data_IF_843686061049
#
_entry.id   IF_843686061049
#
_cell.length_a   1.000
_cell.length_b   1.000
_cell.length_c   1.000
_cell.angle_alpha   90.00
_cell.angle_beta   90.00
_cell.angle_gamma   90.00
#
_symmetry.space_group_name_H-M   'P 1'
#
loop_
_entity.id
_entity.type
_entity.pdbx_description
1 polymer ?
#
# COMPACT_ATOMS: atom_id res chain seq x y z
N UNK A 1 0.65 -25.14 -3.29
CA UNK A 1 -0.27 -25.09 -1.77
C UNK A 1 0.36 -23.81 -1.14
N UNK A 2 -0.84 -22.26 -1.22
CA UNK A 2 -0.28 -21.20 -0.58
C UNK A 2 0.20 -21.39 0.72
N UNK A 3 1.01 -21.12 1.20
CA UNK A 3 1.33 -20.85 2.59
C UNK A 3 0.59 -20.19 3.27
N UNK A 4 -0.08 -19.45 4.01
CA UNK A 4 -0.85 -18.36 4.08
C UNK A 4 0.48 -17.46 5.42
N UNK A 5 0.53 -16.48 5.21
CA UNK A 5 0.91 -16.18 5.84
C UNK A 5 0.47 -15.30 6.92
N UNK A 6 1.48 -15.59 8.22
CA UNK A 6 1.07 -15.44 9.59
C UNK A 6 0.38 -14.18 10.15
N UNK A 7 -0.33 -13.29 9.87
CA UNK A 7 -1.03 -12.08 9.63
C UNK A 7 -1.15 -11.66 11.23
N UNK A 8 -0.44 -10.64 11.84
CA UNK A 8 -0.73 -10.29 13.37
C UNK A 8 -2.16 -9.35 13.53
N UNK A 9 -2.86 -9.74 14.80
CA UNK A 9 -4.07 -8.18 14.76
C UNK A 9 -2.60 -7.43 15.17
N UNK A 10 -3.51 -6.31 15.06
CA UNK A 10 -2.72 -4.89 15.20
C UNK A 10 -4.03 -3.91 16.08
N UNK A 11 -3.44 -2.72 16.64
CA UNK A 11 -4.21 -2.17 17.33
C UNK A 11 -4.03 -0.46 17.06
N UNK A 12 -4.77 -0.26 15.79
CA UNK A 12 -5.20 0.65 14.96
C UNK A 12 -6.25 1.38 16.31
N UNK A 13 -6.14 2.78 15.91
CA UNK A 13 -6.40 3.52 16.95
C UNK A 13 -8.44 3.38 16.12
N UNK A 14 -8.60 2.48 15.21
CA UNK A 14 -10.01 2.33 14.35
C UNK A 14 -10.49 0.88 14.81
N UNK A 15 -9.85 0.31 15.70
CA UNK A 15 -9.84 -1.24 15.95
C UNK A 15 -11.24 -1.46 16.52
N UNK A 16 -11.99 -1.28 16.53
CA UNK A 16 -13.33 -1.22 17.34
C UNK A 16 -14.49 -1.63 15.79
N UNK A 17 -14.07 -1.40 14.72
CA UNK A 17 -15.17 -1.42 13.71
C UNK A 17 -14.88 -3.04 12.27
N UNK A 18 -13.48 -2.80 12.84
CA UNK A 18 -13.17 -3.95 11.75
C UNK A 18 -11.77 -4.94 12.51
N UNK A 19 -11.75 -6.26 12.15
CA UNK A 19 -10.60 -7.02 12.56
C UNK A 19 -9.25 -6.10 11.72
N UNK A 20 -8.31 -5.89 12.31
CA UNK A 20 -7.23 -5.07 11.70
C UNK A 20 -5.69 -6.03 11.73
N UNK A 21 -5.27 -6.64 10.99
CA UNK A 21 -4.25 -7.39 10.85
C UNK A 21 -2.78 -6.73 9.96
N UNK A 22 -1.63 -7.42 10.19
CA UNK A 22 -0.83 -6.52 9.65
C UNK A 22 0.32 -7.98 8.89
N UNK A 23 0.91 -7.47 7.90
CA UNK A 23 2.16 -8.44 7.89
C UNK A 23 3.23 -8.42 7.74
N UNK A 24 3.52 -7.19 9.04
CA UNK A 24 4.92 -7.16 9.76
C UNK A 24 5.68 -8.50 9.76
N UNK A 25 6.71 -9.35 9.64
CA UNK A 25 7.45 -10.14 9.93
C UNK A 25 7.21 -11.67 9.08
N UNK A 26 6.13 -11.30 7.88
CA UNK A 26 5.79 -12.21 6.62
C UNK A 26 6.39 -11.54 5.26
N UNK A 27 6.28 -12.70 4.18
CA UNK A 27 6.48 -12.22 3.00
C UNK A 27 5.36 -11.87 2.58
N UNK A 28 4.52 -11.50 2.63
CA UNK A 28 2.74 -11.34 2.08
C UNK A 28 3.21 -10.16 1.24
N UNK A 29 3.69 -9.36 1.77
CA UNK A 29 4.00 -8.01 0.83
C UNK A 29 4.83 -7.97 -0.47
N UNK A 30 6.12 -8.39 -0.10
CA UNK A 30 6.78 -9.55 -1.58
C UNK A 30 5.90 -10.09 -2.94
N UNK A 31 5.15 -11.22 -1.48
CA UNK A 31 4.24 -11.47 -3.23
C UNK A 31 3.16 -10.75 -3.89
N UNK A 32 2.65 -9.62 -3.19
CA UNK A 32 2.03 -8.95 -4.09
C UNK A 32 2.60 -7.37 -4.52
N UNK A 33 4.10 -7.52 -5.03
CA UNK A 33 5.08 -7.04 -5.64
C UNK A 33 4.73 -5.59 -4.66
N UNK A 34 4.94 -5.22 -3.43
CA UNK A 34 4.50 -3.93 -2.46
C UNK A 34 5.86 -3.58 -1.76
N UNK A 35 6.66 -4.82 -1.62
CA UNK A 35 7.55 -4.69 -0.89
C UNK A 35 9.08 -5.13 -1.63
N UNK A 36 10.59 -4.60 -1.53
CA UNK A 36 11.16 -4.40 -2.54
C UNK A 36 12.72 -5.15 -2.05
N UNK A 37 13.29 -5.57 -2.16
CA UNK A 37 14.67 -6.02 -1.80
C UNK A 37 16.01 -5.23 -2.10
N UNK A 38 16.74 -4.81 -1.08
CA UNK A 38 17.94 -3.88 -1.43
C UNK A 38 18.44 -4.25 -2.66
N UNK A 39 18.42 -5.32 -3.54
CA UNK A 39 19.08 -5.78 -4.94
C UNK A 39 18.14 -5.18 -5.86
N UNK A 40 16.98 -5.53 -5.92
CA UNK A 40 15.98 -4.97 -6.34
C UNK A 40 16.00 -3.55 -7.10
N UNK A 41 16.37 -2.59 -5.24
CA UNK A 41 16.64 -1.04 -5.59
C UNK A 41 17.63 -0.34 -6.39
N UNK A 42 18.64 -1.12 -5.61
CA UNK A 42 20.12 -1.23 -6.41
C UNK A 42 19.93 -1.16 -7.85
N UNK A 43 19.49 -2.21 -8.24
CA UNK A 43 19.17 -2.54 -9.86
C UNK A 43 18.35 -1.52 -10.62
N UNK A 44 17.63 -0.70 -10.09
CA UNK A 44 15.93 -0.45 -10.58
C UNK A 44 15.16 -1.23 -11.11
N UNK A 45 15.22 -2.31 -10.59
CA UNK A 45 14.22 -3.62 -11.84
C UNK A 45 13.63 -4.52 -10.50
N UNK A 46 12.92 -3.35 -9.66
CA UNK A 46 11.81 -4.11 -8.90
C UNK A 46 10.46 -4.32 -10.15
N UNK A 47 9.85 -5.33 -10.16
CA UNK A 47 8.55 -5.61 -10.86
C UNK A 47 7.31 -4.56 -9.76
N UNK A 48 6.42 -3.58 -10.15
CA UNK A 48 5.53 -2.99 -9.53
C UNK A 48 4.50 -2.94 -10.35
N UNK A 49 3.45 -2.41 -9.91
CA UNK A 49 2.22 -2.23 -11.17
C UNK A 49 2.15 -2.55 -12.71
N UNK A 50 2.36 -4.04 -13.02
CA UNK A 50 2.66 -4.85 -13.57
C UNK A 50 3.70 -4.85 -14.83
N UNK A 51 4.27 -4.24 -13.82
CA UNK A 51 6.00 -4.32 -14.96
C UNK A 51 7.20 -3.97 -14.41
N UNK A 52 7.87 -4.64 -15.15
CA UNK A 52 9.21 -4.67 -14.88
C UNK A 52 9.89 -3.42 -14.64
N UNK A 53 11.20 -3.32 -13.90
CA UNK A 53 11.81 -2.06 -14.38
C UNK A 53 11.41 -1.05 -13.75
N UNK A 54 10.52 -1.03 -12.60
CA UNK A 54 10.44 0.49 -11.70
C UNK A 54 11.74 1.05 -11.15
N UNK A 55 12.20 1.89 -11.64
CA UNK A 55 12.69 2.60 -10.15
C UNK A 55 12.36 3.23 -9.18
N UNK A 56 12.26 2.44 -7.96
CA UNK A 56 11.13 2.94 -7.03
C UNK A 56 12.64 3.12 -5.99
N UNK A 57 12.15 4.32 -5.13
CA UNK A 57 13.51 5.05 -4.63
C UNK A 57 13.68 4.48 -2.98
N UNK A 58 12.23 3.84 -2.61
CA UNK A 58 12.01 2.94 -0.61
C UNK A 58 12.28 1.51 -1.21
N UNK A 59 11.76 0.65 -0.04
CA UNK A 59 11.51 -0.34 0.28
C UNK A 59 10.33 -0.89 0.04
N UNK A 60 9.21 0.11 0.32
CA UNK A 60 8.22 -0.38 -0.14
C UNK A 60 7.13 0.69 -0.76
N UNK A 61 6.24 0.14 -1.80
CA UNK A 61 5.58 1.24 -2.39
C UNK A 61 3.47 0.70 -2.16
N UNK A 62 2.79 1.54 -2.67
CA UNK A 62 1.12 1.69 -2.04
C UNK A 62 0.48 0.12 -3.15
N UNK A 63 -0.28 -0.17 -2.51
CA UNK A 63 -1.10 -1.16 -2.96
C UNK A 63 -2.38 -1.74 -2.62
N UNK A 64 -3.63 -1.87 -2.92
CA UNK A 64 -4.98 -2.44 -2.47
C UNK A 64 -4.83 -3.46 -2.98
N UNK A 65 -5.10 -4.86 -2.43
CA UNK A 65 -5.56 -6.22 -3.10
C UNK A 65 -7.07 -6.89 -2.28
N UNK A 66 -8.01 -7.07 -3.01
CA UNK A 66 -9.10 -7.69 -2.44
C UNK A 66 -9.11 -9.14 -2.49
N UNK A 67 -9.56 -10.18 -1.42
CA UNK A 67 -9.33 -11.72 -1.57
C UNK A 67 -10.99 -12.58 -1.13
N UNK A 68 -10.90 -12.83 -2.09
CA UNK A 68 -12.20 -13.84 -1.88
C UNK A 68 -11.95 -14.94 -1.11
N UNK A 69 -12.80 -15.49 -0.23
CA UNK A 69 -12.68 -17.27 0.35
C UNK A 69 -14.12 -17.81 0.46
N UNK A 70 -13.91 -18.76 -0.63
CA UNK A 70 -15.15 -19.53 -1.13
C UNK A 70 -15.62 -20.73 0.59
N UNK A 71 -16.63 -21.47 0.44
CA UNK A 71 -17.29 -22.29 0.96
C UNK A 71 -16.31 -23.25 1.46
N UNK A 72 -15.24 -23.62 0.25
CA UNK A 72 -14.57 -24.74 0.29
C UNK A 72 -12.86 -24.18 0.82
N UNK A 73 -12.86 -22.73 1.20
CA UNK A 73 -12.22 -22.83 1.43
C UNK A 73 -10.60 -21.96 0.73
N UNK A 74 -10.88 -22.23 -0.49
CA UNK A 74 -10.08 -21.49 -1.25
C UNK A 74 -10.22 -19.82 -1.54
N UNK A 75 -9.16 -19.07 -1.36
CA UNK A 75 -8.61 -17.87 -1.72
C UNK A 75 -8.18 -17.79 -3.10
N UNK A 76 -9.19 -16.30 -3.13
CA UNK A 76 -9.07 -15.88 -4.34
C UNK A 76 -8.58 -14.34 -4.58
N UNK A 77 -7.45 -14.00 -5.50
CA UNK A 77 -7.18 -12.71 -5.42
C UNK A 77 -7.81 -11.58 -6.34
N UNK A 78 -9.27 -11.58 -6.13
CA UNK A 78 -10.09 -10.92 -7.07
C UNK A 78 -10.15 -9.75 -7.92
N UNK A 79 -8.95 -8.79 -6.62
CA UNK A 79 -9.12 -7.10 -7.25
C UNK A 79 -7.64 -6.75 -7.05
N UNK A 80 -6.71 -6.15 -7.87
CA UNK A 80 -5.64 -5.39 -7.02
C UNK A 80 -5.67 -3.97 -8.35
N UNK A 81 -5.04 -3.42 -7.29
CA UNK A 81 -4.45 -2.07 -7.93
C UNK A 81 -3.58 -1.30 -7.37
N UNK A 82 -2.21 -0.33 -7.95
CA UNK A 82 -1.13 0.21 -7.21
C UNK A 82 -1.62 1.33 -8.04
N UNK A 83 0.03 2.62 -7.51
CA UNK A 83 0.24 3.87 -8.08
C UNK A 83 -1.48 4.67 -7.91
N UNK A 84 -1.47 5.35 -9.25
CA UNK A 84 -2.72 5.99 -9.23
C UNK A 84 -4.40 5.59 -9.19
N UNK A 85 -4.49 3.85 -8.92
CA UNK A 85 -5.37 3.51 -9.22
C UNK A 85 -5.95 3.34 -7.47
N UNK A 86 -4.70 3.42 -6.58
CA UNK A 86 -5.77 3.68 -5.21
C UNK A 86 -6.25 4.63 -5.00
N UNK A 87 -6.21 5.97 -5.92
CA UNK A 87 -6.41 7.44 -5.25
C UNK A 87 -8.02 7.23 -4.56
N UNK A 88 -8.73 6.34 -5.42
CA UNK A 88 -10.42 6.39 -4.87
C UNK A 88 -10.21 6.02 -3.67
N UNK A 89 -9.37 5.23 -3.05
CA UNK A 89 -9.72 4.98 -1.38
C UNK A 89 -9.12 6.07 -0.76
N UNK A 90 -8.27 7.18 -1.42
CA UNK A 90 -7.30 8.38 -0.31
C UNK A 90 -8.74 9.58 -0.52
N UNK A 91 -9.53 9.25 0.35
CA UNK A 91 -10.57 10.11 0.65
C UNK A 91 -9.78 11.43 1.18
N UNK A 92 -8.63 11.81 1.87
CA UNK A 92 -7.98 12.86 1.83
C UNK A 92 -7.95 13.45 0.57
N UNK A 93 -7.32 12.60 -0.40
CA UNK A 93 -6.76 13.81 -0.96
C UNK A 93 -7.78 14.66 -2.47
N UNK A 94 -8.79 13.24 -1.98
CA UNK A 94 -10.39 13.43 -3.16
C UNK A 94 -10.86 14.92 -2.64
N UNK A 95 -10.54 15.31 -1.33
CA UNK A 95 -11.34 16.28 -0.42
C UNK A 95 -10.45 17.42 -0.82
N UNK A 96 -9.16 17.49 -0.83
CA UNK A 96 -8.02 18.36 -1.42
C UNK A 96 -8.35 18.82 -2.75
N UNK A 97 -8.69 17.55 -3.76
CA UNK A 97 -8.36 18.35 -5.00
C UNK A 97 -9.67 18.97 -5.31
N UNK A 98 -10.87 19.46 -4.45
CA UNK A 98 -11.90 19.65 -4.82
C UNK A 98 -11.73 21.52 -4.58
N UNK A 99 -10.73 22.07 -3.54
CA UNK A 99 -10.36 22.90 -2.92
C UNK A 99 -10.02 23.81 -3.91
N UNK A 100 -9.62 25.58 -4.20
CA UNK A 100 -9.10 26.23 -5.04
C UNK A 100 -7.42 26.13 -4.77
N UNK A 101 -7.09 25.90 -3.61
CA UNK A 101 -5.50 25.90 -3.11
C UNK A 101 -4.85 23.89 -3.46
N UNK A 102 -5.98 23.15 -3.76
CA UNK A 102 -5.79 22.05 -3.97
C UNK A 102 -4.94 21.28 -2.66
N UNK A 103 -3.72 20.83 -3.17
CA UNK A 103 -2.92 20.10 -1.85
C UNK A 103 -2.06 21.21 -1.52
N UNK A 104 -1.63 22.33 -1.76
CA UNK A 104 -1.10 23.28 -1.61
C UNK A 104 0.56 22.43 -1.39
N UNK A 105 0.97 21.66 -2.64
CA UNK A 105 2.39 21.31 -2.68
C UNK A 105 3.22 22.23 -3.06
N UNK A 106 3.03 23.50 -3.67
CA UNK A 106 3.99 24.44 -4.11
C UNK A 106 4.80 24.89 -3.21
N UNK A 107 5.81 24.79 -3.82
CA UNK A 107 7.15 25.19 -2.81
C UNK A 107 7.99 23.95 -1.77
N UNK A 108 7.30 23.40 -1.65
CA UNK A 108 7.79 22.17 -1.05
C UNK A 108 9.10 21.27 -1.80
N UNK A 109 9.61 20.48 -0.82
CA UNK A 109 11.05 20.06 -1.33
C UNK A 109 10.38 18.68 -2.39
N UNK A 110 9.29 18.47 -1.97
CA UNK A 110 8.72 17.31 -2.36
C UNK A 110 7.40 16.92 -2.34
N UNK A 111 6.51 16.22 -3.11
CA UNK A 111 5.48 15.70 -3.27
C UNK A 111 4.53 15.27 -1.73
N UNK A 112 3.65 15.57 -1.07
CA UNK A 112 3.32 15.06 0.34
C UNK A 112 4.22 15.17 1.44
N UNK A 113 5.42 16.20 1.17
CA UNK A 113 6.06 16.38 2.72
C UNK A 113 5.38 17.16 3.37
N UNK A 114 4.47 17.38 3.53
CA UNK A 114 3.43 17.65 4.93
C UNK A 114 2.91 16.40 5.20
N UNK A 115 3.03 15.42 4.70
CA UNK A 115 2.48 14.07 5.44
C UNK A 115 3.31 13.83 6.64
N UNK A 116 2.53 13.80 7.67
CA UNK A 116 2.91 13.10 9.51
C UNK A 116 1.65 11.98 9.52
N UNK A 117 2.66 10.90 10.48
CA UNK A 117 1.87 10.16 10.75
C UNK A 117 0.71 10.57 11.73
N UNK A 118 -0.24 9.88 12.40
CA UNK A 118 -1.19 10.76 13.04
C UNK A 118 -0.78 10.72 14.71
N UNK A 119 -0.05 10.35 15.06
CA UNK A 119 0.84 10.20 16.31
C UNK A 119 2.47 11.28 16.04
N UNK A 120 2.50 12.08 14.68
CA UNK A 120 3.51 12.79 14.59
C UNK A 120 2.84 14.00 14.28
N UNK A 121 1.89 14.16 14.96
CA UNK A 121 0.92 15.58 14.75
C UNK A 121 0.59 16.36 16.03
#
# INVERSE_FOLDING_TARGET
MLHWPRLKPTRSAWAGSFPWVSSHGSDFNFDYHVSFTPEEIAKREAYYNYQPGRAIAGSEEEGISVFYKDERGQVFHTHSCYERGIDMVNGAYQYLDLVPKGRDEDGLNYPMEWLRRHDQY
#
